data_IF_953698130063
#
_entry.id   IF_953698130063
#
_cell.length_a   1.000
_cell.length_b   1.000
_cell.length_c   1.000
_cell.angle_alpha   90.00
_cell.angle_beta   90.00
_cell.angle_gamma   90.00
#
_symmetry.space_group_name_H-M   'P 1'
#
loop_
_entity.id
_entity.type
_entity.pdbx_description
1 polymer ?
#
# COMPACT_ATOMS: atom_id res chain seq x y z
N UNK A 1 -3.94 -27.20 10.08
CA UNK A 1 -3.16 -26.33 11.36
C UNK A 1 -1.70 -26.01 10.93
N UNK A 2 -1.74 -25.86 9.55
CA UNK A 2 -0.70 -25.12 8.97
C UNK A 2 -0.62 -24.37 7.96
N UNK A 3 -2.06 -23.51 7.57
CA UNK A 3 -2.33 -22.96 6.16
C UNK A 3 -2.14 -21.47 6.42
N UNK A 4 -1.73 -20.90 7.74
CA UNK A 4 -1.57 -19.43 7.29
C UNK A 4 -0.33 -19.02 7.71
N UNK A 5 0.39 -19.39 7.21
CA UNK A 5 1.61 -19.16 7.27
C UNK A 5 2.61 -18.65 6.55
N UNK A 6 1.94 -18.65 5.52
CA UNK A 6 2.38 -17.73 3.90
C UNK A 6 0.94 -17.05 3.32
N UNK A 7 0.19 -15.66 4.02
CA UNK A 7 -0.25 -14.87 3.56
C UNK A 7 1.18 -13.75 2.65
N UNK A 8 1.35 -13.80 2.17
CA UNK A 8 1.91 -12.83 0.67
C UNK A 8 0.85 -11.27 1.03
N UNK A 9 1.46 -10.29 1.55
CA UNK A 9 0.71 -9.23 1.34
C UNK A 9 1.60 -8.19 0.91
N UNK A 10 0.95 -7.65 -0.06
CA UNK A 10 1.27 -6.67 -1.04
C UNK A 10 1.31 -5.22 -0.54
N UNK A 11 2.52 -4.23 -0.65
CA UNK A 11 2.03 -3.27 -0.46
C UNK A 11 1.97 -2.21 -0.98
N UNK A 12 1.32 -1.30 -1.65
CA UNK A 12 1.36 -0.15 -2.46
C UNK A 12 2.35 0.92 -2.22
N UNK A 13 3.45 1.86 -2.35
CA UNK A 13 3.66 2.86 -1.37
C UNK A 13 4.15 3.43 -2.54
N UNK A 14 3.12 4.69 -2.94
CA UNK A 14 3.00 5.91 -3.40
C UNK A 14 3.86 7.05 -2.58
N UNK A 15 5.02 6.59 -2.69
CA UNK A 15 5.83 8.24 -2.10
C UNK A 15 6.11 9.25 -2.90
N UNK A 16 5.50 9.91 -3.33
CA UNK A 16 5.89 10.99 -3.97
C UNK A 16 6.71 12.14 -3.05
N UNK A 17 7.92 11.81 -2.52
CA UNK A 17 8.55 12.51 -1.82
C UNK A 17 9.32 12.27 -0.55
N UNK A 18 8.99 10.93 -0.37
CA UNK A 18 10.03 10.79 1.04
C UNK A 18 10.57 9.86 1.06
N UNK A 19 11.74 9.79 1.11
CA UNK A 19 13.02 8.80 0.87
C UNK A 19 13.53 7.57 1.54
N UNK A 20 12.75 7.48 2.88
CA UNK A 20 13.59 6.64 3.96
C UNK A 20 12.24 5.53 4.31
N UNK A 21 12.34 4.19 3.24
CA UNK A 21 11.68 3.51 3.53
C UNK A 21 13.15 2.12 3.51
N UNK A 22 13.92 2.57 2.86
CA UNK A 22 14.88 1.54 3.36
C UNK A 22 15.40 2.02 4.68
N UNK A 23 15.09 0.55 5.30
CA UNK A 23 16.16 0.77 6.48
C UNK A 23 15.31 -0.57 7.00
N UNK A 24 15.78 -1.67 7.40
CA UNK A 24 15.45 -2.99 8.38
C UNK A 24 14.06 -3.48 8.51
N UNK A 25 14.27 -4.47 7.96
CA UNK A 25 13.96 -5.70 8.59
C UNK A 25 12.71 -5.91 9.76
N UNK A 26 11.61 -5.63 9.39
CA UNK A 26 10.43 -6.29 10.37
C UNK A 26 10.42 -7.65 10.50
N UNK A 27 11.17 -8.29 11.39
CA UNK A 27 11.38 -9.64 11.06
C UNK A 27 10.03 -10.29 11.65
N UNK A 28 9.31 -11.06 10.28
CA UNK A 28 8.67 -12.37 9.98
C UNK A 28 7.99 -12.43 8.36
N UNK A 29 7.96 -11.47 8.18
CA UNK A 29 6.54 -11.43 6.84
C UNK A 29 6.89 -10.19 6.30
N UNK A 30 8.17 -9.89 4.73
CA UNK A 30 8.19 -8.87 4.37
C UNK A 30 7.36 -8.36 3.54
N UNK A 31 6.29 -7.69 3.46
CA UNK A 31 5.59 -6.87 2.61
C UNK A 31 6.29 -6.88 1.27
N UNK A 32 5.78 -6.74 0.30
CA UNK A 32 6.46 -7.30 -1.27
C UNK A 32 5.93 -5.24 -1.65
N UNK A 33 7.03 -4.44 -1.56
CA UNK A 33 7.39 -2.85 -1.84
C UNK A 33 6.78 -2.85 -2.87
N UNK A 34 6.04 -1.98 -3.86
CA UNK A 34 5.97 -1.33 -5.28
C UNK A 34 5.56 0.13 -4.99
N UNK A 35 7.19 1.28 -5.51
CA UNK A 35 7.06 2.08 -5.68
C UNK A 35 5.92 2.24 -6.76
N UNK A 36 4.69 3.65 -6.51
CA UNK A 36 3.99 4.15 -7.95
C UNK A 36 4.47 5.82 -7.51
N UNK A 37 4.83 6.11 -8.37
CA UNK A 37 5.65 7.36 -9.00
C UNK A 37 4.29 8.09 -9.55
N UNK A 38 3.33 7.01 -9.81
CA UNK A 38 2.36 7.88 -11.02
C UNK A 38 1.62 6.61 -11.51
N UNK A 39 0.50 6.66 -10.88
CA UNK A 39 -0.99 5.72 -11.04
C UNK A 39 -1.15 5.54 -12.54
N UNK A 40 -0.89 6.89 -13.36
CA UNK A 40 -1.06 6.46 -14.72
C UNK A 40 -0.39 5.46 -15.82
N UNK A 41 0.49 5.69 -15.46
CA UNK A 41 1.69 4.90 -15.98
C UNK A 41 2.03 3.49 -15.46
N UNK A 42 1.58 3.42 -14.76
CA UNK A 42 1.70 1.93 -13.93
C UNK A 42 0.46 1.20 -15.15
N UNK A 43 -0.75 1.89 -15.00
CA UNK A 43 -2.01 1.62 -15.52
C UNK A 43 -2.29 1.24 -16.96
N UNK A 44 -0.86 1.93 -17.76
CA UNK A 44 -0.48 2.20 -19.47
C UNK A 44 0.36 1.05 -19.34
N UNK A 45 0.72 0.55 -18.25
CA UNK A 45 1.87 -0.84 -18.73
C UNK A 45 0.62 -2.11 -18.99
N UNK A 46 1.31 -2.88 -19.51
CA UNK A 46 0.77 -4.18 -20.48
C UNK A 46 0.22 -5.02 -19.13
N UNK A 47 -1.17 -5.44 -19.17
CA UNK A 47 -1.72 -6.42 -18.34
C UNK A 47 -0.43 -7.56 -17.55
N UNK A 48 0.13 -7.83 -18.42
CA UNK A 48 1.14 -8.97 -17.52
C UNK A 48 1.88 -8.74 -16.44
N UNK A 49 2.12 -7.10 -16.70
CA UNK A 49 3.05 -6.11 -15.74
C UNK A 49 2.27 -5.83 -14.54
N UNK A 50 1.14 -5.63 -14.74
CA UNK A 50 0.25 -5.26 -14.06
C UNK A 50 0.17 -6.11 -13.08
N UNK A 51 0.22 -7.32 -13.12
CA UNK A 51 -0.85 -8.87 -12.60
C UNK A 51 0.58 -9.07 -11.98
N UNK A 52 2.17 -8.87 -12.75
CA UNK A 52 3.25 -9.41 -11.96
C UNK A 52 3.25 -8.49 -10.74
N UNK A 53 3.21 -6.91 -11.09
CA UNK A 53 3.68 -5.79 -9.85
C UNK A 53 2.57 -5.91 -8.59
N UNK A 54 0.99 -6.00 -8.95
CA UNK A 54 -0.07 -6.34 -8.18
C UNK A 54 -0.61 -7.45 -8.73
N UNK A 55 -0.64 -8.61 -7.97
CA UNK A 55 -0.96 -9.89 -8.21
C UNK A 55 -2.79 -9.71 -7.90
N UNK A 56 -3.60 -10.29 -8.57
CA UNK A 56 -5.22 -9.59 -8.08
C UNK A 56 -5.74 -10.86 -6.98
N UNK A 57 -4.97 -11.59 -6.93
CA UNK A 57 -5.65 -12.17 -5.42
C UNK A 57 -4.80 -12.19 -3.99
N UNK A 58 -4.16 -10.73 -3.73
CA UNK A 58 -3.62 -10.87 -2.86
C UNK A 58 -3.83 -9.80 -2.31
N UNK A 59 -4.08 -8.97 -0.87
CA UNK A 59 -4.72 -8.00 -0.10
C UNK A 59 -3.52 -6.88 -0.58
N UNK A 60 -3.92 -5.74 -0.95
CA UNK A 60 -3.20 -4.46 -1.47
C UNK A 60 -3.37 -3.46 -0.88
N UNK A 61 -2.68 -2.74 -0.08
CA UNK A 61 -3.16 -1.46 0.89
C UNK A 61 -2.25 -0.44 -0.23
N UNK A 62 -2.69 1.29 -0.06
CA UNK A 62 -1.65 2.41 -0.45
C UNK A 62 -1.55 2.79 0.83
N UNK A 63 0.24 3.73 0.68
CA UNK A 63 0.11 4.51 1.45
C UNK A 63 1.11 5.48 1.10
N UNK A 64 0.72 6.66 1.28
CA UNK A 64 0.95 7.94 0.43
C UNK A 64 0.82 9.14 2.33
N UNK A 65 1.95 9.86 1.97
CA UNK A 65 1.58 11.22 2.75
C UNK A 65 1.26 12.50 2.18
N UNK A 66 -0.12 11.97 1.60
CA UNK A 66 -0.86 13.23 0.72
C UNK A 66 -2.68 12.48 0.85
N UNK A 67 -3.58 12.75 0.22
CA UNK A 67 -4.89 12.03 -0.20
C UNK A 67 -5.10 11.25 -0.22
N UNK A 68 -5.91 10.58 -0.21
CA UNK A 68 -5.84 9.07 -0.17
C UNK A 68 -7.21 8.99 -1.41
N UNK A 69 -8.01 10.19 -2.37
CA UNK A 69 -8.06 9.98 -3.55
C UNK A 69 -7.47 9.44 -4.73
N UNK A 70 -7.77 8.41 -4.96
CA UNK A 70 -7.60 8.04 -6.26
C UNK A 70 -6.39 6.60 -6.20
N UNK A 71 -6.35 6.35 -5.12
CA UNK A 71 -6.03 5.05 -4.94
C UNK A 71 -6.45 3.99 -4.71
N UNK A 72 -7.62 4.31 -4.64
CA UNK A 72 -8.90 3.16 -4.35
C UNK A 72 -8.69 2.15 -5.79
N UNK A 73 -8.50 2.88 -7.07
CA UNK A 73 -8.57 2.43 -8.38
C UNK A 73 -7.60 1.44 -8.59
N UNK A 74 -6.33 1.58 -7.96
CA UNK A 74 -5.34 0.48 -7.83
C UNK A 74 -5.79 -0.45 -6.47
N UNK A 75 -5.95 -0.02 -5.88
CA UNK A 75 -5.91 -1.12 -4.03
C UNK A 75 -7.41 -2.15 -4.61
N UNK A 76 -8.46 -1.51 -4.78
CA UNK A 76 -10.15 -1.96 -5.03
C UNK A 76 -10.68 -1.09 -4.03
N UNK A 77 -12.18 -1.90 -4.16
CA UNK A 77 -13.60 -1.30 -2.98
C UNK A 77 -12.89 -1.83 -1.55
N UNK A 78 -12.48 -2.98 -1.78
CA UNK A 78 -12.02 -3.61 0.03
C UNK A 78 -10.36 -3.46 0.46
N UNK A 79 -9.69 -2.58 -0.97
CA UNK A 79 -8.42 -1.83 -0.80
C UNK A 79 -8.34 -1.00 1.07
N UNK A 80 -7.42 -0.79 1.24
CA UNK A 80 -6.58 0.30 2.65
C UNK A 80 -6.08 1.44 2.01
N UNK A 81 -6.31 2.10 2.51
CA UNK A 81 -5.24 3.54 2.31
C UNK A 81 -4.91 4.01 3.60
N UNK A 82 -3.86 4.30 3.51
CA UNK A 82 -3.14 5.49 4.71
C UNK A 82 -2.99 6.61 4.09
N UNK A 83 -3.07 7.42 4.46
CA UNK A 83 -2.94 8.98 3.88
C UNK A 83 -3.68 10.08 4.55
N UNK A 84 -3.41 11.16 4.25
CA UNK A 84 -3.83 12.40 5.00
C UNK A 84 -4.54 13.11 3.70
N UNK A 85 -5.86 12.84 5.00
CA UNK A 85 -7.23 13.91 3.92
C UNK A 85 -7.38 15.04 4.44
N UNK A 86 -6.66 15.92 5.37
CA UNK A 86 -7.05 16.94 6.39
C UNK A 86 -5.40 17.66 5.82
N UNK A 87 -5.49 19.23 6.09
CA UNK A 87 -4.14 19.75 6.51
C UNK A 87 -3.26 18.86 7.40
N UNK A 88 -1.86 19.47 7.07
CA UNK A 88 -1.18 18.69 8.01
C UNK A 88 -0.35 18.81 9.28
N UNK A 89 0.11 18.81 10.19
CA UNK A 89 1.13 19.42 11.20
C UNK A 89 1.98 20.36 11.26
N UNK A 90 2.60 21.20 11.90
CA UNK A 90 3.89 21.71 12.33
C UNK A 90 4.57 20.92 12.95
N UNK A 91 5.41 21.05 13.04
CA UNK A 91 6.54 19.90 13.35
C UNK A 91 8.00 19.47 13.08
N UNK A 92 8.61 18.21 12.94
CA UNK A 92 9.47 17.75 12.23
C UNK A 92 8.97 16.40 11.82
N UNK A 93 9.43 15.93 10.24
CA UNK A 93 8.78 14.98 9.56
C UNK A 93 8.49 13.88 10.57
N UNK A 94 9.73 13.16 11.79
CA UNK A 94 9.52 12.03 12.45
C UNK A 94 8.60 12.54 13.43
N UNK A 95 8.32 13.53 14.21
CA UNK A 95 7.10 13.44 15.41
C UNK A 95 5.82 13.43 14.37
N UNK A 96 5.58 14.18 13.22
CA UNK A 96 4.39 14.71 12.83
C UNK A 96 4.34 13.14 12.06
N UNK A 97 5.08 12.08 11.36
CA UNK A 97 4.73 11.04 10.96
C UNK A 97 3.95 9.92 12.65
N UNK A 98 4.70 9.97 13.24
CA UNK A 98 4.47 9.65 14.82
C UNK A 98 3.15 10.00 15.24
N UNK A 99 2.65 11.73 14.91
CA UNK A 99 1.57 12.03 15.40
C UNK A 99 -0.10 11.32 14.80
N UNK A 100 0.15 11.32 13.37
CA UNK A 100 -0.81 10.95 12.58
C UNK A 100 -0.62 9.48 12.41
N UNK A 101 0.52 8.32 12.84
CA UNK A 101 0.16 6.94 12.36
C UNK A 101 0.58 6.66 11.16
N UNK A 102 1.35 7.47 10.46
CA UNK A 102 2.00 7.83 9.23
C UNK A 102 3.18 6.55 9.58
N UNK A 103 3.01 4.93 9.81
CA UNK A 103 4.04 4.30 10.27
C UNK A 103 4.02 2.83 9.18
N UNK A 104 4.97 1.80 9.32
CA UNK A 104 5.18 0.76 8.87
C UNK A 104 4.35 -0.33 9.04
N UNK A 105 4.32 -0.06 10.83
CA UNK A 105 3.24 -1.04 11.32
C UNK A 105 1.86 -0.64 11.01
N UNK A 106 1.70 0.79 11.10
CA UNK A 106 -0.13 1.01 10.44
C UNK A 106 -0.20 0.75 9.34
N UNK A 107 0.38 -0.16 8.66
CA UNK A 107 -0.14 -0.42 6.76
C UNK A 107 -0.09 -1.56 6.97
N UNK A 108 0.89 -2.59 7.81
CA UNK A 108 0.87 -3.74 7.91
C UNK A 108 -0.43 -4.42 8.34
N UNK A 109 -1.01 -3.28 9.62
CA UNK A 109 -2.22 -3.94 10.25
C UNK A 109 -3.74 -3.35 9.63
N UNK A 110 -3.56 -2.11 8.62
CA UNK A 110 -4.63 -2.06 7.91
C UNK A 110 -4.68 -3.06 6.79
N UNK A 111 -3.95 -3.50 6.08
CA UNK A 111 -3.63 -4.73 5.31
C UNK A 111 -4.32 -6.02 5.75
N UNK A 112 -3.43 -6.37 6.86
CA UNK A 112 -4.38 -7.95 7.72
C UNK A 112 -5.84 -7.97 7.66
N UNK A 113 -6.87 -6.60 7.75
CA UNK A 113 -7.68 -6.45 7.84
C UNK A 113 -8.76 -6.47 6.13
N UNK A 114 -8.07 -6.08 5.53
CA UNK A 114 -8.46 -6.82 4.03
C UNK A 114 -8.79 -7.97 3.90
N UNK A 115 -9.93 -8.00 3.64
CA UNK A 115 -10.41 -9.48 3.12
C UNK A 115 -9.91 -10.13 1.74
N UNK A 116 -9.70 -11.14 1.69
CA UNK A 116 -8.92 -11.97 0.23
C UNK A 116 -10.16 -11.72 -0.57
N UNK A 117 -9.44 -11.10 -1.96
CA UNK A 117 -10.65 -10.05 -2.56
C UNK A 117 -11.14 -11.49 -3.57
N UNK A 118 -12.10 -11.43 -3.25
CA UNK A 118 -13.27 -12.67 -4.19
C UNK A 118 -13.14 -12.40 -5.37
N UNK A 119 -12.01 -13.85 -6.49
CA UNK A 119 -11.67 -14.08 -7.45
C UNK A 119 -11.66 -12.39 -8.10
N UNK A 120 -9.95 -12.08 -8.48
CA UNK A 120 -9.99 -11.50 -10.23
C UNK A 120 -9.74 -9.97 -9.34
N UNK A 121 -9.16 -9.23 -8.72
CA UNK A 121 -9.12 -7.52 -8.74
C UNK A 121 -9.28 -6.52 -10.41
N UNK A 122 -10.52 -6.31 -10.58
CA UNK A 122 -10.55 -5.99 -11.69
C UNK A 122 -9.93 -4.70 -12.29
N UNK A 123 -8.66 -4.69 -12.82
CA UNK A 123 -8.02 -3.35 -13.08
C UNK A 123 -9.36 -2.93 -14.15
N UNK A 124 -9.67 -1.63 -13.35
CA UNK A 124 -10.64 -0.61 -14.19
C UNK A 124 -9.62 0.06 -14.72
N UNK A 125 -9.82 0.66 -16.11
CA UNK A 125 -8.74 1.00 -17.27
C UNK A 125 -9.48 2.55 -17.34
#
# INVERSE_FOLDING_TARGET
MLEDLNRALDVVFGATGLRSLDDGNVAARVPKALRVPSTDRLEARPESYRCDALPPDVPVGAMEAGTTHGWHHLVGDDGAVVGLDRFGLSGSGEGVCEEIDFTVDRIVDVIREVPEPASGRATTA
#
